data_IF_505344309605
#
_entry.id   IF_505344309605
#
_cell.length_a   1.000
_cell.length_b   1.000
_cell.length_c   1.000
_cell.angle_alpha   90.00
_cell.angle_beta   90.00
_cell.angle_gamma   90.00
#
_symmetry.space_group_name_H-M   'P 1'
#
loop_
_entity.id
_entity.type
_entity.pdbx_description
1 polymer ?
#
# COMPACT_ATOMS: atom_id res chain seq x y z
N UNK A 1 27.18 -12.06 21.34
CA UNK A 1 27.09 -11.48 20.32
C UNK A 1 27.39 -12.45 19.05
N UNK A 2 27.87 -14.09 19.38
CA UNK A 2 28.54 -14.65 18.24
C UNK A 2 27.31 -15.22 17.38
N UNK A 3 26.23 -15.38 18.29
CA UNK A 3 25.05 -16.10 17.46
C UNK A 3 24.17 -15.35 16.49
N UNK A 4 24.59 -13.85 16.61
CA UNK A 4 23.76 -13.01 15.42
C UNK A 4 24.57 -12.98 14.34
N UNK A 5 26.10 -13.09 14.36
CA UNK A 5 27.19 -13.03 13.52
C UNK A 5 26.30 -14.41 12.64
N UNK A 6 26.13 -15.57 13.01
CA UNK A 6 25.92 -16.74 12.26
C UNK A 6 24.47 -16.12 11.35
N UNK A 7 23.90 -15.72 12.07
CA UNK A 7 22.49 -15.62 11.13
C UNK A 7 22.54 -14.70 10.41
N UNK A 8 23.50 -13.59 10.35
CA UNK A 8 23.71 -12.82 9.16
C UNK A 8 24.65 -13.36 8.03
N UNK A 9 25.51 -14.38 8.27
CA UNK A 9 26.22 -14.83 7.19
C UNK A 9 25.71 -16.33 6.60
N UNK A 10 24.60 -16.60 7.75
CA UNK A 10 23.29 -17.83 6.85
C UNK A 10 23.24 -17.00 5.94
N UNK A 11 21.87 -15.77 6.10
CA UNK A 11 21.09 -15.54 5.10
C UNK A 11 21.69 -14.62 4.14
N UNK A 12 23.17 -14.13 3.77
CA UNK A 12 23.92 -14.00 3.06
C UNK A 12 24.40 -14.69 2.38
N UNK A 13 24.81 -16.04 2.89
CA UNK A 13 25.36 -17.45 1.73
C UNK A 13 23.83 -17.93 1.40
N UNK A 14 22.73 -17.93 2.03
CA UNK A 14 22.10 -19.28 1.58
C UNK A 14 20.76 -18.19 1.02
N UNK A 15 20.25 -17.42 1.35
CA UNK A 15 18.88 -16.47 1.24
C UNK A 15 19.38 -15.67 0.09
N UNK A 16 20.63 -14.69 0.11
CA UNK A 16 21.02 -14.02 -0.88
C UNK A 16 21.88 -14.85 -2.35
N UNK A 17 20.71 -14.85 -3.64
CA UNK A 17 21.19 -15.22 -4.86
C UNK A 17 22.05 -14.55 -4.63
N UNK A 18 23.89 -14.97 -5.03
CA UNK A 18 25.04 -14.86 -5.49
C UNK A 18 25.05 -13.95 -6.83
N UNK A 19 23.87 -14.01 -7.91
CA UNK A 19 23.82 -13.36 -9.15
C UNK A 19 23.32 -11.49 -8.46
N UNK A 20 23.97 -10.88 -9.51
CA UNK A 20 23.21 -9.41 -9.51
C UNK A 20 21.80 -9.11 -8.94
N UNK A 21 21.59 -8.72 -7.57
CA UNK A 21 20.68 -8.70 -6.74
C UNK A 21 19.61 -7.27 -7.66
N UNK A 22 20.18 -6.53 -8.23
CA UNK A 22 19.60 -5.99 -8.46
C UNK A 22 18.30 -5.75 -9.44
N UNK A 23 17.92 -7.00 -10.45
CA UNK A 23 16.81 -7.18 -10.78
C UNK A 23 15.58 -8.35 -9.66
N UNK A 24 15.99 -8.78 -8.89
CA UNK A 24 15.10 -9.52 -8.08
C UNK A 24 14.35 -8.58 -6.86
N UNK A 25 12.94 -8.53 -7.32
CA UNK A 25 11.88 -7.85 -6.44
C UNK A 25 12.16 -8.90 -4.58
N UNK A 26 11.89 -8.30 -4.18
CA UNK A 26 12.71 -8.42 -2.60
C UNK A 26 11.02 -9.63 -2.06
N UNK A 27 11.57 -10.81 -1.77
CA UNK A 27 10.63 -11.83 -1.33
C UNK A 27 9.40 -11.40 -0.67
N UNK A 28 8.24 -11.44 -0.30
CA UNK A 28 6.97 -11.14 0.06
C UNK A 28 7.26 -11.36 1.54
N UNK A 29 7.94 -11.68 2.31
CA UNK A 29 8.19 -11.88 3.79
C UNK A 29 9.05 -10.99 4.57
N UNK A 30 10.03 -10.30 3.25
CA UNK A 30 10.50 -9.22 3.57
C UNK A 30 9.72 -8.13 4.03
N UNK A 31 8.82 -7.75 2.69
CA UNK A 31 7.47 -6.63 3.25
C UNK A 31 6.84 -6.67 4.32
N UNK A 32 6.34 -8.31 4.69
CA UNK A 32 5.39 -8.70 5.69
C UNK A 32 6.94 -7.83 6.95
N UNK A 33 8.03 -8.16 7.40
CA UNK A 33 8.41 -8.22 8.10
C UNK A 33 8.55 -6.52 8.55
N UNK A 34 9.10 -5.90 7.64
CA UNK A 34 9.07 -4.30 7.63
C UNK A 34 7.69 -3.60 7.86
N UNK A 35 6.69 -4.34 7.11
CA UNK A 35 5.29 -3.60 7.49
C UNK A 35 5.31 -3.99 9.32
N UNK A 36 5.51 -5.20 10.03
CA UNK A 36 5.66 -5.70 11.19
C UNK A 36 6.12 -4.98 11.58
N UNK A 37 7.42 -4.43 11.76
CA UNK A 37 8.16 -3.45 12.32
C UNK A 37 7.43 -1.97 12.22
N UNK A 38 6.93 -1.60 11.40
CA UNK A 38 6.54 -0.33 11.75
C UNK A 38 5.09 -0.46 12.35
N UNK A 39 4.52 -1.69 12.77
CA UNK A 39 3.46 -1.99 13.21
C UNK A 39 3.34 -1.87 14.59
N UNK A 40 4.19 -2.71 14.98
CA UNK A 40 4.42 -3.52 16.21
C UNK A 40 5.67 -3.47 16.93
N UNK A 41 5.79 -2.99 18.39
CA UNK A 41 4.85 -3.07 19.26
C UNK A 41 3.41 -1.90 19.35
N UNK A 42 4.27 -0.60 18.77
CA UNK A 42 3.69 0.25 18.99
C UNK A 42 3.66 1.69 17.11
N UNK A 43 2.71 1.91 16.50
CA UNK A 43 3.25 1.98 15.03
C UNK A 43 3.71 3.40 15.07
N UNK A 44 5.12 3.25 14.64
CA UNK A 44 5.90 4.14 14.10
C UNK A 44 5.57 5.19 13.03
N UNK A 45 4.65 6.50 13.86
CA UNK A 45 3.71 7.11 12.99
C UNK A 45 4.58 7.71 11.93
N UNK A 46 6.41 8.17 12.05
CA UNK A 46 7.16 8.71 10.88
C UNK A 46 7.46 7.76 9.83
N UNK A 47 6.98 6.72 10.29
CA UNK A 47 7.17 5.90 9.26
C UNK A 47 6.26 5.47 8.14
N UNK A 48 4.60 6.04 8.35
CA UNK A 48 3.87 5.80 7.59
C UNK A 48 3.44 5.96 6.05
N UNK A 49 4.36 7.10 5.83
CA UNK A 49 4.79 7.23 4.57
C UNK A 49 5.41 5.52 3.91
N UNK A 50 6.57 4.95 4.62
CA UNK A 50 7.16 4.14 4.06
C UNK A 50 5.99 2.90 4.01
N UNK A 51 5.22 2.91 5.35
CA UNK A 51 4.26 1.58 5.53
C UNK A 51 3.35 1.78 4.22
N UNK A 52 2.63 2.85 3.77
CA UNK A 52 1.96 3.16 2.64
C UNK A 52 2.92 2.60 1.05
N UNK A 53 3.90 2.42 0.80
CA UNK A 53 4.97 2.26 0.24
C UNK A 53 5.09 0.37 -0.31
N UNK A 54 5.23 0.08 1.21
CA UNK A 54 5.48 -1.22 1.53
C UNK A 54 4.25 -1.81 1.38
N UNK A 55 2.64 -1.49 1.35
CA UNK A 55 1.56 -2.01 1.22
C UNK A 55 1.45 -2.20 0.19
N UNK A 56 1.89 -0.67 -0.70
CA UNK A 56 1.83 -1.12 -2.41
C UNK A 56 2.12 -2.42 -3.09
N UNK A 57 3.48 -2.48 -2.39
CA UNK A 57 4.65 -3.46 -2.94
C UNK A 57 3.48 -4.91 -3.03
N UNK A 58 2.78 -5.00 -1.19
CA UNK A 58 1.81 -6.14 -0.91
C UNK A 58 0.90 -6.55 -1.77
N UNK A 59 0.58 -5.05 -2.25
CA UNK A 59 -0.91 -5.24 -3.17
C UNK A 59 -0.41 -5.85 -4.49
N UNK A 60 0.81 -5.58 -4.94
CA UNK A 60 1.26 -5.74 -6.76
C UNK A 60 1.75 -7.11 -6.41
N UNK A 61 1.91 -7.92 -5.55
CA UNK A 61 1.99 -9.20 -5.32
C UNK A 61 0.75 -10.07 -5.18
N UNK A 62 -0.19 -9.54 -4.54
CA UNK A 62 -1.53 -9.92 -4.46
C UNK A 62 -1.90 -10.09 -5.77
N UNK A 63 -2.20 -8.87 -6.51
CA UNK A 63 -2.81 -8.66 -7.76
C UNK A 63 -2.11 -9.58 -8.88
N UNK A 64 -0.35 -9.90 -8.79
CA UNK A 64 0.26 -10.85 -9.50
C UNK A 64 -0.06 -12.16 -9.34
N UNK A 65 -0.17 -12.52 -8.05
CA UNK A 65 -1.16 -13.83 -7.78
C UNK A 65 -1.86 -14.56 -8.16
N UNK A 66 -2.89 -13.34 -8.39
CA UNK A 66 -4.71 -13.49 -8.93
C UNK A 66 -4.11 -13.90 -10.33
N UNK A 67 -3.66 -12.94 -11.07
CA UNK A 67 -3.40 -12.91 -12.24
C UNK A 67 -2.61 -14.51 -12.45
N UNK A 68 -1.98 -14.94 -12.12
CA UNK A 68 -1.31 -16.09 -11.99
C UNK A 68 -2.46 -16.74 -12.03
N UNK A 69 -2.97 -17.27 -10.50
CA UNK A 69 -4.24 -18.34 -10.59
C UNK A 69 -4.78 -18.33 -11.46
N UNK A 70 -5.54 -17.26 -12.27
CA UNK A 70 -6.68 -17.17 -13.37
C UNK A 70 -5.71 -17.54 -14.84
N UNK A 71 -4.37 -17.70 -15.26
CA UNK A 71 -3.75 -18.04 -16.01
C UNK A 71 -3.71 -19.59 -15.92
N UNK A 72 -3.56 -19.79 -14.48
CA UNK A 72 -3.09 -21.14 -14.59
C UNK A 72 -4.44 -21.99 -14.96
N UNK A 73 -5.10 -21.50 -14.18
CA UNK A 73 -7.05 -22.27 -14.60
C UNK A 73 -6.99 -22.59 -15.63
N UNK A 74 -7.24 -21.08 -16.48
CA UNK A 74 -7.25 -21.24 -17.72
C UNK A 74 -6.72 -21.72 -18.99
N UNK A 75 -5.48 -21.79 -18.07
CA UNK A 75 -4.63 -23.25 -19.16
C UNK A 75 -4.97 -24.70 -19.26
N UNK A 76 -4.85 -24.57 -17.68
CA UNK A 76 -5.70 -26.26 -17.16
C UNK A 76 -6.53 -26.72 -18.45
N UNK A 77 -7.82 -25.79 -18.13
CA UNK A 77 -8.90 -26.01 -18.77
C UNK A 77 -8.45 -25.94 -20.22
N UNK A 78 -7.47 -25.35 -21.27
CA UNK A 78 -7.67 -25.60 -22.15
C UNK A 78 -7.05 -26.95 -22.86
N UNK A 79 -5.60 -27.53 -22.13
CA UNK A 79 -4.95 -28.28 -22.34
C UNK A 79 -6.06 -29.48 -22.41
N UNK A 80 -6.41 -29.79 -21.05
CA UNK A 80 -7.59 -30.83 -20.39
C UNK A 80 -8.88 -30.69 -21.82
N UNK A 81 -9.52 -29.96 -22.58
CA UNK A 81 -10.21 -30.08 -23.81
C UNK A 81 -9.09 -30.70 -24.74
N UNK A 82 -8.02 -30.22 -24.95
CA UNK A 82 -7.18 -31.04 -26.39
C UNK A 82 -7.31 -32.11 -26.22
N UNK A 83 -7.35 -33.03 -25.09
CA UNK A 83 -7.02 -33.76 -24.57
C UNK A 83 -5.57 -34.54 -24.74
N UNK A 84 -4.55 -33.82 -24.50
CA UNK A 84 -2.99 -33.75 -24.37
C UNK A 84 -2.95 -34.34 -23.00
N UNK A 85 -1.80 -35.62 -22.90
CA UNK A 85 -1.11 -36.40 -21.97
C UNK A 85 -0.19 -35.37 -21.00
N UNK A 86 -1.10 -33.95 -20.72
CA UNK A 86 -0.38 -33.57 -19.90
C UNK A 86 -1.06 -33.69 -18.33
N UNK A 87 0.32 -33.65 -17.42
CA UNK A 87 0.02 -33.33 -16.08
C UNK A 87 -0.57 -32.07 -15.90
N UNK A 88 -1.68 -32.02 -15.45
CA UNK A 88 -2.43 -31.23 -15.47
C UNK A 88 -2.92 -30.61 -13.72
N UNK A 89 -3.72 -29.61 -13.56
CA UNK A 89 -4.12 -29.11 -12.06
C UNK A 89 -4.81 -30.28 -11.21
N UNK A 90 -5.10 -30.79 -9.86
CA UNK A 90 -5.94 -31.45 -9.46
C UNK A 90 -6.75 -30.26 -9.10
N UNK A 91 -8.42 -31.06 -9.04
CA UNK A 91 -9.25 -30.27 -8.59
C UNK A 91 -9.38 -29.43 -7.27
N UNK A 92 -8.72 -30.70 -6.44
CA UNK A 92 -8.21 -29.21 -4.81
C UNK A 92 -7.44 -27.96 -5.72
N UNK A 93 -6.12 -28.01 -6.38
CA UNK A 93 -5.29 -27.29 -6.40
C UNK A 93 -6.31 -26.14 -7.32
N UNK A 94 -6.99 -26.58 -8.01
CA UNK A 94 -7.77 -25.80 -9.12
C UNK A 94 -8.98 -24.86 -8.08
N UNK A 95 -9.57 -25.35 -7.06
CA UNK A 95 -10.74 -24.82 -6.20
C UNK A 95 -10.00 -23.71 -5.37
N UNK A 96 -8.69 -24.16 -4.79
CA UNK A 96 -7.78 -23.60 -4.15
C UNK A 96 -6.95 -22.10 -4.48
N UNK A 97 -6.90 -22.03 -5.99
CA UNK A 97 -6.42 -21.24 -7.04
C UNK A 97 -7.59 -19.40 -7.55
N UNK A 98 -9.08 -20.95 -7.46
CA UNK A 98 -10.46 -20.24 -7.72
C UNK A 98 -10.77 -19.09 -6.79
N UNK A 99 -10.50 -20.00 -5.27
CA UNK A 99 -10.39 -18.79 -4.43
C UNK A 99 -9.90 -17.38 -4.11
N UNK A 100 -8.66 -17.30 -4.64
CA UNK A 100 -8.01 -16.03 -4.92
C UNK A 100 -8.74 -15.37 -5.49
N UNK A 101 -9.38 -15.46 -6.86
CA UNK A 101 -10.10 -14.85 -7.62
C UNK A 101 -11.93 -13.98 -7.32
N UNK A 102 -12.25 -15.54 -6.11
CA UNK A 102 -13.22 -15.01 -5.60
C UNK A 102 -13.11 -13.90 -4.30
N UNK A 103 -12.03 -13.73 -3.70
CA UNK A 103 -11.93 -12.55 -2.81
C UNK A 103 -11.23 -11.82 -3.68
N UNK A 104 -10.78 -11.61 -4.82
CA UNK A 104 -9.89 -10.83 -5.16
C UNK A 104 -10.36 -8.90 -5.31
N UNK A 105 -12.17 -9.01 -5.06
CA UNK A 105 -12.15 -7.57 -5.02
C UNK A 105 -12.21 -7.19 -3.47
N UNK A 106 -12.94 -7.89 -2.57
CA UNK A 106 -12.62 -8.09 -0.91
C UNK A 106 -11.79 -7.30 -0.70
N UNK A 107 -10.53 -8.18 -0.69
CA UNK A 107 -9.07 -7.73 -0.52
C UNK A 107 -8.88 -6.49 -1.27
N UNK A 108 -8.93 -5.84 -2.28
CA UNK A 108 -8.68 -5.11 -2.76
C UNK A 108 -9.24 -3.74 -2.33
N UNK A 109 -10.67 -4.13 -1.42
CA UNK A 109 -11.75 -2.87 -0.78
C UNK A 109 -10.88 -2.93 0.70
N UNK A 110 -10.27 -3.79 1.04
CA UNK A 110 -9.52 -3.71 2.12
C UNK A 110 -7.90 -2.71 2.16
N UNK A 111 -7.34 -2.96 1.28
CA UNK A 111 -6.38 -2.30 1.00
C UNK A 111 -6.51 -0.97 0.76
N UNK A 112 -7.41 -0.69 0.18
CA UNK A 112 -7.75 0.89 0.15
C UNK A 112 -8.49 1.40 1.24
N UNK A 113 -8.91 0.77 2.10
CA UNK A 113 -9.67 1.28 3.17
C UNK A 113 -8.08 1.43 3.87
N UNK A 114 -7.02 0.48 4.17
CA UNK A 114 -5.97 0.68 4.76
C UNK A 114 -5.18 2.10 4.43
N UNK A 115 -5.03 2.07 3.05
CA UNK A 115 -4.41 3.19 2.45
C UNK A 115 -4.97 4.33 3.21
N UNK A 116 -6.36 4.47 2.73
CA UNK A 116 -7.02 5.86 3.33
C UNK A 116 -6.85 6.32 4.65
N UNK A 117 -6.93 5.20 5.48
CA UNK A 117 -6.91 5.68 6.59
C UNK A 117 -5.44 5.86 7.44
N UNK A 118 -4.29 5.43 6.99
CA UNK A 118 -3.15 5.78 7.28
C UNK A 118 -2.90 7.14 6.40
N UNK A 119 -3.57 7.24 5.50
CA UNK A 119 -3.44 8.66 5.03
C UNK A 119 -4.21 9.97 5.81
N UNK A 120 -4.89 9.50 6.53
CA UNK A 120 -5.72 10.65 6.66
C UNK A 120 -4.79 10.48 8.43
N UNK A 121 -4.81 9.20 8.85
CA UNK A 121 -3.93 9.53 10.20
C UNK A 121 -2.66 10.23 9.96
N UNK A 122 -1.36 9.64 9.36
CA UNK A 122 -0.28 10.89 9.21
C UNK A 122 -0.87 12.22 8.68
N UNK A 123 -1.69 12.54 8.23
CA UNK A 123 -1.59 13.88 7.87
C UNK A 123 -2.64 15.05 9.49
N UNK A 124 -3.34 14.73 10.61
CA UNK A 124 -3.49 14.28 11.30
C UNK A 124 -2.94 14.28 12.11
N UNK A 125 -2.03 13.52 12.55
CA UNK A 125 -0.77 13.32 13.34
C UNK A 125 0.26 14.56 13.33
N UNK A 126 0.86 14.75 11.56
CA UNK A 126 1.33 16.09 11.54
C UNK A 126 0.62 17.28 11.83
N UNK A 127 -0.37 17.26 11.68
CA UNK A 127 -1.08 18.62 11.86
C UNK A 127 -0.71 18.51 13.45
N UNK A 128 -1.36 17.68 14.71
CA UNK A 128 -1.34 17.75 16.14
C UNK A 128 -0.47 17.88 16.46
N UNK A 129 0.82 17.72 16.07
CA UNK A 129 2.00 17.60 16.39
C UNK A 129 2.84 19.11 16.01
N UNK A 130 2.32 20.05 14.76
CA UNK A 130 3.12 21.17 14.12
C UNK A 130 1.98 22.42 14.40
N UNK A 131 0.64 22.13 14.30
CA UNK A 131 -0.10 22.87 14.17
C UNK A 131 0.25 23.98 12.84
N UNK A 132 0.80 23.53 11.94
CA UNK A 132 1.54 24.82 10.73
C UNK A 132 1.02 23.79 9.48
N UNK A 133 -0.40 24.67 9.36
CA UNK A 133 -0.80 24.56 7.49
C UNK A 133 0.06 24.40 6.74
N UNK A 134 1.67 25.13 6.43
CA UNK A 134 2.47 25.25 5.26
C UNK A 134 3.36 23.88 5.51
N UNK A 135 3.54 23.18 6.89
CA UNK A 135 4.30 21.88 6.87
C UNK A 135 2.83 20.83 6.46
N UNK A 136 1.88 20.83 6.64
CA UNK A 136 0.64 19.75 6.52
C UNK A 136 0.53 19.68 4.93
N UNK A 137 0.30 20.65 4.42
CA UNK A 137 -0.46 20.83 3.25
C UNK A 137 0.47 20.37 2.33
N UNK A 138 2.28 20.39 2.13
CA UNK A 138 2.82 19.19 0.98
C UNK A 138 2.74 17.85 1.30
N UNK A 139 2.52 17.05 2.30
CA UNK A 139 2.06 15.64 2.67
C UNK A 139 0.66 15.64 2.36
N UNK A 140 -0.20 16.64 2.46
CA UNK A 140 -1.58 16.50 2.03
C UNK A 140 -1.56 16.61 0.52
N UNK A 141 -1.02 17.31 -0.34
CA UNK A 141 -0.95 17.43 -1.58
C UNK A 141 -0.11 16.06 -2.57
N UNK A 142 0.47 15.30 -1.43
CA UNK A 142 1.45 13.75 -1.98
C UNK A 142 0.38 12.80 -1.72
N UNK A 143 -0.27 12.95 -1.11
CA UNK A 143 -1.26 11.53 -0.74
C UNK A 143 -2.57 12.21 -1.47
N UNK A 144 -3.27 13.35 -1.58
CA UNK A 144 -4.44 13.82 -2.15
C UNK A 144 -4.11 14.76 -2.86
N UNK A 145 -3.49 14.72 -4.53
CA UNK A 145 -2.91 15.09 -5.48
C UNK A 145 -4.25 15.90 -5.75
N UNK A 146 -5.68 15.35 -6.24
CA UNK A 146 -6.65 15.87 -6.46
C UNK A 146 -6.98 17.41 -5.73
N UNK A 147 -6.58 17.80 -4.78
CA UNK A 147 -6.89 18.18 -4.03
C UNK A 147 -5.79 19.58 -4.14
N UNK A 148 -4.67 19.47 -5.06
CA UNK A 148 -3.78 20.51 -4.96
C UNK A 148 -3.68 21.08 -6.57
N UNK A 149 -4.72 19.64 -7.74
CA UNK A 149 -4.81 20.37 -9.09
C UNK A 149 -5.53 21.80 -9.26
N UNK A 150 -5.01 22.82 -9.27
CA UNK A 150 -5.59 24.44 -9.60
C UNK A 150 -6.00 24.43 -11.14
N UNK A 151 -5.25 23.55 -11.70
CA UNK A 151 -5.08 23.47 -13.33
C UNK A 151 -4.86 22.44 -14.30
N UNK A 152 -6.13 21.72 -13.85
CA UNK A 152 -6.07 20.42 -14.27
C UNK A 152 -4.99 19.39 -15.19
N UNK A 153 -3.98 19.72 -14.87
CA UNK A 153 -2.66 19.36 -15.07
C UNK A 153 -2.38 17.60 -14.23
N UNK A 154 -2.44 16.71 -14.94
CA UNK A 154 -2.52 15.19 -14.50
C UNK A 154 -1.21 15.29 -13.66
N UNK A 155 -1.15 15.19 -12.27
CA UNK A 155 0.53 15.21 -12.05
C UNK A 155 0.15 13.56 -12.14
N UNK A 156 1.40 13.31 -12.36
CA UNK A 156 2.26 11.68 -12.12
C UNK A 156 2.39 11.62 -10.38
N UNK A 157 1.65 10.11 -10.09
CA UNK A 157 1.44 10.18 -8.81
C UNK A 157 3.57 9.95 -8.27
N UNK A 158 3.62 10.37 -6.92
CA UNK A 158 4.90 10.63 -6.60
C UNK A 158 5.15 9.23 -6.22
N UNK A 159 3.85 8.50 -5.74
CA UNK A 159 3.57 7.79 -4.48
C UNK A 159 3.22 6.62 -5.35
N UNK A 160 3.18 5.30 -4.57
CA UNK A 160 3.12 3.59 -5.22
C UNK A 160 1.88 3.39 -5.21
N UNK A 161 1.32 3.61 -3.79
CA UNK A 161 0.09 3.12 -3.16
C UNK A 161 -1.11 4.23 -4.11
N UNK A 162 -0.56 4.73 -5.27
CA UNK A 162 -1.81 5.89 -5.80
C UNK A 162 -1.32 5.43 -7.39
N UNK A 163 -0.58 4.80 -7.83
CA UNK A 163 -0.58 3.48 -8.81
C UNK A 163 -1.66 2.36 -9.10
N UNK A 164 -2.02 2.52 -10.12
CA UNK A 164 -3.32 1.31 -10.89
C UNK A 164 -4.83 1.35 -9.69
N UNK A 165 -5.12 2.89 -9.50
CA UNK A 165 -6.47 3.26 -8.61
C UNK A 165 -7.70 3.53 -10.05
N UNK A 166 -8.88 2.78 -9.48
CA UNK A 166 -9.77 2.59 -10.10
C UNK A 166 -10.54 4.17 -9.86
N UNK A 167 -11.50 4.31 -10.82
CA UNK A 167 -12.53 5.74 -10.86
C UNK A 167 -12.88 5.33 -9.25
N UNK A 168 -13.60 4.77 -8.72
CA UNK A 168 -13.79 4.25 -7.41
C UNK A 168 -13.24 4.89 -6.71
N UNK A 169 -11.84 4.19 -6.52
CA UNK A 169 -11.33 4.05 -5.65
C UNK A 169 -10.60 5.78 -4.93
N UNK A 170 -9.90 6.24 -6.87
CA UNK A 170 -9.77 7.38 -6.66
C UNK A 170 -10.90 8.86 -5.76
N UNK A 171 -11.91 8.23 -6.26
CA UNK A 171 -13.42 9.20 -5.59
C UNK A 171 -13.27 8.48 -4.19
N UNK A 172 -12.86 7.98 -3.25
CA UNK A 172 -12.92 7.37 -1.85
C UNK A 172 -11.55 8.10 -1.53
N UNK A 173 -10.37 8.21 -2.27
CA UNK A 173 -9.50 8.99 -1.77
C UNK A 173 -9.47 10.08 -1.90
N UNK A 174 -10.11 10.89 -2.88
CA UNK A 174 -10.54 12.63 -2.91
C UNK A 174 -11.81 12.41 -1.53
N UNK A 175 -12.49 11.68 -1.41
CA UNK A 175 -13.70 11.91 -0.36
C UNK A 175 -12.65 12.34 1.31
N UNK A 176 -11.80 11.23 1.23
CA UNK A 176 -11.50 11.27 2.23
C UNK A 176 -9.71 12.31 2.35
N UNK A 177 -9.29 12.80 1.09
CA UNK A 177 -8.56 13.96 1.31
C UNK A 177 -9.22 15.08 1.61
N UNK A 178 -10.70 15.79 0.95
CA UNK A 178 -11.49 16.85 1.20
C UNK A 178 -11.88 16.73 2.65
N UNK A 179 -11.99 15.32 3.33
CA UNK A 179 -12.37 15.60 4.94
C UNK A 179 -10.96 15.73 5.11
N UNK A 180 -10.31 15.67 5.30
CA UNK A 180 -8.92 16.60 5.60
C UNK A 180 -9.07 17.80 5.82
N UNK A 181 -8.85 17.91 4.48
CA UNK A 181 -8.89 19.51 4.36
C UNK A 181 -9.73 20.80 4.82
N UNK A 182 -10.81 20.39 4.62
CA UNK A 182 -11.92 20.69 5.82
C UNK A 182 -11.67 20.65 7.29
N UNK A 183 -11.43 19.53 7.39
CA UNK A 183 -10.60 19.45 9.18
C UNK A 183 -9.72 20.36 9.48
N UNK A 184 -8.95 20.64 8.81
CA UNK A 184 -7.24 21.59 8.97
C UNK A 184 -7.76 23.06 8.75
N UNK A 185 -8.53 23.42 8.03
CA UNK A 185 -9.25 24.89 7.74
C UNK A 185 -10.09 25.11 9.04
N UNK A 186 -11.09 24.24 9.24
CA UNK A 186 -12.12 24.59 10.78
C UNK A 186 -10.83 24.84 12.03
N UNK A 187 -10.06 24.00 11.53
CA UNK A 187 -9.38 23.84 12.96
C UNK A 187 -8.28 24.87 12.84
N UNK A 188 -8.00 25.74 11.59
CA UNK A 188 -6.83 26.88 11.51
C UNK A 188 -7.72 28.07 12.16
N UNK A 189 -8.83 28.12 11.81
CA UNK A 189 -10.14 28.97 11.93
C UNK A 189 -9.95 29.68 13.11
N UNK A 190 -10.34 28.25 14.26
CA UNK A 190 -10.56 28.26 15.58
C UNK A 190 -9.39 28.64 16.15
N UNK A 191 -8.01 27.95 15.78
CA UNK A 191 -6.65 28.30 16.67
C UNK A 191 -6.59 30.00 16.63
N UNK A 192 -6.75 30.51 15.01
CA UNK A 192 -6.74 32.13 15.00
C UNK A 192 -7.49 32.79 15.76
N UNK A 193 -8.78 32.48 15.60
CA UNK A 193 -10.37 33.43 16.65
C UNK A 193 -9.42 33.16 17.83
N UNK A 194 -8.96 32.12 18.84
CA UNK A 194 -8.30 32.42 20.04
C UNK A 194 -7.48 33.21 20.17
N UNK A 195 -5.96 33.52 19.50
CA UNK A 195 -5.24 34.16 19.34
C UNK A 195 -5.68 35.60 19.85
N UNK A 196 -6.60 36.00 19.11
CA UNK A 196 -7.58 37.11 18.61
C UNK A 196 -7.80 37.68 19.96
N UNK A 197 -8.70 36.56 21.14
CA UNK A 197 -8.88 36.91 22.31
C UNK A 197 -8.09 37.12 23.31
N UNK A 198 -6.70 36.81 23.33
CA UNK A 198 -6.00 36.73 24.58
C UNK A 198 -5.51 38.20 25.06
N UNK A 199 -5.87 38.87 26.21
CA UNK A 199 -5.56 40.24 26.38
C UNK A 199 -3.75 40.31 26.79
#
# INVERSE_FOLDING_TARGET
MKQIKNVYTFVEKNVLPTGEIQDKVPPLQIFTYEVRKILYPDLLYDQIPNLLDLLANVDRYRAFIIEKAEQAVAFDRFYKHLHTDTLGLTEKEIKDLEEYSIHAEEMRGVYIAIVTQFCELDIYQLWMTTGKLSVVWPRLTEYFPMIGDKKGKRVEPSRDFLLDLSAGEQEQLRKAGEECYDYLELSSDLAANREDKRP
#
